data_IF_500220348446
#
_entry.id   IF_500220348446
#
_cell.length_a   1.000
_cell.length_b   1.000
_cell.length_c   1.000
_cell.angle_alpha   90.00
_cell.angle_beta   90.00
_cell.angle_gamma   90.00
#
_symmetry.space_group_name_H-M   'P 1'
#
loop_
_entity.id
_entity.type
_entity.pdbx_description
1 polymer ?
#
# COMPACT_ATOMS: atom_id res chain seq x y z
N UNK A 1 -6.34 32.37 5.88
CA UNK A 1 -6.38 31.11 4.29
C UNK A 1 -5.95 30.06 4.48
N UNK A 2 -4.71 29.97 4.66
CA UNK A 2 -3.71 28.32 4.82
C UNK A 2 -4.78 27.31 6.07
N UNK A 3 -5.11 28.01 7.27
CA UNK A 3 -5.78 27.43 8.38
C UNK A 3 -7.36 26.77 8.04
N UNK A 4 -7.77 27.76 7.30
CA UNK A 4 -8.96 27.00 6.27
C UNK A 4 -9.13 25.97 5.66
N UNK A 5 -7.91 26.09 4.97
CA UNK A 5 -7.33 25.21 3.44
C UNK A 5 -7.65 23.67 4.77
N UNK A 6 -6.80 23.86 5.34
CA UNK A 6 -5.72 22.32 6.60
C UNK A 6 -7.08 22.21 7.14
N UNK A 7 -8.45 23.06 7.89
CA UNK A 7 -9.30 22.70 8.01
C UNK A 7 -10.68 21.66 7.20
N UNK A 8 -10.52 21.79 6.17
CA UNK A 8 -11.23 21.71 5.33
C UNK A 8 -10.87 20.35 5.04
N UNK A 9 -9.39 19.89 4.47
CA UNK A 9 -8.52 18.70 4.11
C UNK A 9 -8.74 18.15 5.14
N UNK A 10 -9.09 18.54 6.38
CA UNK A 10 -9.07 17.48 7.64
C UNK A 10 -10.22 16.89 7.95
N UNK A 11 -11.79 17.87 7.23
CA UNK A 11 -12.30 16.85 7.08
C UNK A 11 -12.96 16.11 6.46
N UNK A 12 -12.42 16.43 4.89
CA UNK A 12 -12.52 15.08 3.64
C UNK A 12 -11.84 14.40 4.10
N UNK A 13 -10.79 14.46 4.76
CA UNK A 13 -10.07 13.01 5.00
C UNK A 13 -10.63 12.24 5.99
N UNK A 14 -11.17 13.03 6.97
CA UNK A 14 -12.04 12.08 8.23
C UNK A 14 -13.69 11.98 7.93
N UNK A 15 -13.99 12.19 6.53
CA UNK A 15 -15.01 11.74 5.78
C UNK A 15 -14.92 10.30 4.89
N UNK A 16 -13.60 10.48 3.66
CA UNK A 16 -13.43 9.61 3.10
C UNK A 16 -13.01 8.31 3.62
N UNK A 17 -11.89 8.89 4.60
CA UNK A 17 -11.49 7.15 5.73
C UNK A 17 -12.45 7.25 6.89
N UNK A 18 -13.62 7.75 7.05
CA UNK A 18 -14.39 7.27 7.56
C UNK A 18 -15.05 5.69 7.39
N UNK A 19 -15.66 5.42 8.65
CA UNK A 19 -16.22 3.89 8.19
C UNK A 19 -17.02 3.40 7.46
N UNK A 20 -17.33 4.10 6.00
CA UNK A 20 -17.78 3.45 5.17
C UNK A 20 -16.98 3.08 4.03
N UNK A 21 -15.93 3.69 3.99
CA UNK A 21 -14.63 3.06 2.98
C UNK A 21 -14.14 2.28 3.63
N UNK A 22 -13.89 1.59 4.90
CA UNK A 22 -13.65 0.75 5.32
C UNK A 22 -14.21 -0.65 5.00
N UNK A 23 -15.40 -0.28 5.47
CA UNK A 23 -16.14 -1.44 5.66
C UNK A 23 -16.40 -1.68 4.07
N UNK A 24 -17.10 -0.54 3.28
CA UNK A 24 -16.39 -1.00 1.97
C UNK A 24 -15.32 -2.13 1.24
N UNK A 25 -13.88 -1.58 1.71
CA UNK A 25 -12.96 -2.26 1.24
C UNK A 25 -12.77 -3.24 1.96
N UNK A 26 -12.79 -3.85 2.68
CA UNK A 26 -12.97 -4.77 3.79
C UNK A 26 -14.19 -6.30 2.89
N UNK A 27 -15.16 -5.22 3.20
CA UNK A 27 -16.44 -5.92 2.43
C UNK A 27 -16.18 -6.64 1.34
N UNK A 28 -15.77 -5.45 0.23
CA UNK A 28 -15.33 -6.20 -1.29
C UNK A 28 -14.59 -7.00 -1.43
N UNK A 29 -13.12 -7.03 0.03
CA UNK A 29 -11.90 -7.66 -0.42
C UNK A 29 -12.74 -9.12 0.23
N UNK A 30 -13.04 -9.21 1.43
CA UNK A 30 -14.20 -10.71 1.82
C UNK A 30 -15.06 -11.07 0.92
N UNK A 31 -15.82 -10.36 0.27
CA UNK A 31 -16.62 -10.59 -0.98
C UNK A 31 -15.91 -11.73 -1.93
N UNK A 32 -14.85 -10.85 -2.82
CA UNK A 32 -13.78 -11.64 -3.74
C UNK A 32 -12.99 -12.73 -2.98
N UNK A 33 -12.69 -12.42 -1.77
CA UNK A 33 -11.95 -13.76 -0.81
C UNK A 33 -13.15 -15.15 -1.52
N UNK A 34 -13.98 -14.87 -0.92
CA UNK A 34 -15.39 -15.94 -0.97
C UNK A 34 -15.61 -16.38 -2.20
N UNK A 35 -16.04 -15.69 -3.24
CA UNK A 35 -16.31 -15.57 -4.38
C UNK A 35 -15.02 -16.33 -5.04
N UNK A 36 -14.13 -16.31 -5.38
CA UNK A 36 -12.76 -17.00 -5.48
C UNK A 36 -12.55 -18.28 -4.48
N UNK A 37 -13.00 -18.41 -3.43
CA UNK A 37 -12.99 -19.84 -2.78
C UNK A 37 -11.40 -19.93 -2.40
N UNK A 38 -11.10 -18.47 -1.55
CA UNK A 38 -10.00 -18.69 -1.35
C UNK A 38 -8.38 -18.74 -2.22
N UNK A 39 -8.77 -18.91 -3.37
CA UNK A 39 -7.80 -18.93 -4.70
C UNK A 39 -6.75 -18.01 -4.41
N UNK A 40 -6.30 -17.03 -3.69
CA UNK A 40 -4.82 -16.33 -3.66
C UNK A 40 -4.22 -16.82 -2.65
N UNK A 41 -4.85 -17.57 -1.76
CA UNK A 41 -4.20 -17.99 -0.27
C UNK A 41 -3.74 -19.76 -0.57
N UNK A 42 -4.84 -20.56 -1.27
CA UNK A 42 -4.58 -21.64 -1.94
C UNK A 42 -3.60 -21.94 -3.00
N UNK A 43 -3.22 -20.80 -3.58
CA UNK A 43 -1.94 -20.60 -4.82
C UNK A 43 -0.92 -19.73 -4.62
N UNK A 44 -0.96 -19.54 -3.60
CA UNK A 44 0.22 -18.45 -2.93
C UNK A 44 1.59 -19.71 -2.56
N UNK A 45 2.02 -20.60 -2.55
CA UNK A 45 2.92 -21.49 -2.99
C UNK A 45 3.07 -21.51 -4.12
N UNK A 46 2.73 -21.87 -4.56
CA UNK A 46 2.66 -21.97 -6.53
C UNK A 46 3.00 -20.72 -7.16
N UNK A 47 2.44 -19.24 -6.62
CA UNK A 47 2.83 -18.15 -6.99
C UNK A 47 4.06 -17.95 -6.59
N UNK A 48 4.59 -18.16 -5.59
CA UNK A 48 5.76 -17.66 -5.01
C UNK A 48 7.19 -18.20 -5.78
N UNK A 49 7.12 -20.21 -5.72
CA UNK A 49 7.72 -20.63 -6.60
C UNK A 49 7.86 -19.88 -8.06
N UNK A 50 6.90 -20.17 -8.35
CA UNK A 50 7.03 -19.05 -10.01
C UNK A 50 7.86 -18.02 -10.13
N UNK A 51 7.48 -17.11 -9.39
CA UNK A 51 8.68 -15.90 -9.24
C UNK A 51 10.00 -16.15 -8.95
N UNK A 52 10.90 -17.37 -8.74
CA UNK A 52 11.76 -17.59 -8.65
C UNK A 52 12.53 -18.49 -10.04
N UNK A 53 10.96 -18.80 -10.94
CA UNK A 53 11.36 -19.92 -12.42
C UNK A 53 12.68 -18.71 -12.95
N UNK A 54 13.54 -19.39 -13.83
CA UNK A 54 14.22 -18.16 -14.93
C UNK A 54 13.21 -17.89 -15.80
N UNK A 55 11.90 -18.57 -16.07
CA UNK A 55 11.03 -17.99 -17.09
C UNK A 55 10.51 -16.95 -16.63
N UNK A 56 10.09 -16.32 -15.15
CA UNK A 56 9.96 -15.24 -15.06
C UNK A 56 10.38 -13.63 -15.12
N UNK A 57 12.13 -14.33 -15.31
CA UNK A 57 12.69 -13.33 -15.90
C UNK A 57 13.14 -12.94 -17.12
N UNK A 58 12.40 -13.46 -18.10
CA UNK A 58 12.42 -13.69 -19.79
C UNK A 58 10.96 -12.43 -20.18
N UNK A 59 11.75 -11.71 -20.99
CA UNK A 59 10.77 -10.62 -21.63
C UNK A 59 9.77 -11.87 -22.36
N UNK A 60 8.61 -11.14 -22.21
CA UNK A 60 7.57 -11.33 -23.66
C UNK A 60 7.93 -11.31 -24.95
N UNK A 61 7.83 -12.13 -25.62
CA UNK A 61 8.42 -11.42 -27.00
C UNK A 61 7.20 -10.19 -27.75
N UNK A 62 8.15 -9.53 -27.29
CA UNK A 62 7.09 -7.71 -27.80
C UNK A 62 7.46 -6.78 -26.80
N UNK A 63 8.17 -5.83 -26.68
CA UNK A 63 8.26 -4.70 -25.86
C UNK A 63 7.56 -4.45 -24.33
N UNK A 64 7.07 -5.54 -23.51
CA UNK A 64 6.63 -5.40 -22.29
C UNK A 64 7.58 -5.74 -21.50
N UNK A 65 7.58 -5.80 -20.35
CA UNK A 65 8.48 -5.91 -19.23
C UNK A 65 7.90 -7.38 -18.45
N UNK A 66 9.40 -8.53 -18.27
CA UNK A 66 8.99 -9.19 -17.64
C UNK A 66 7.96 -9.58 -16.42
N UNK A 67 7.58 -10.54 -15.99
CA UNK A 67 6.96 -11.02 -15.26
C UNK A 67 7.86 -10.80 -13.92
N UNK A 68 8.59 -10.70 -13.73
CA UNK A 68 9.53 -10.37 -12.39
C UNK A 68 9.75 -9.08 -12.45
N UNK A 69 10.19 -8.09 -13.44
CA UNK A 69 10.26 -6.99 -13.42
C UNK A 69 9.01 -6.04 -12.98
N UNK A 70 7.93 -6.50 -13.39
CA UNK A 70 7.15 -6.10 -13.41
C UNK A 70 6.24 -6.30 -11.07
N UNK A 71 6.40 -7.27 -11.08
CA UNK A 71 6.60 -8.09 -9.82
C UNK A 71 7.40 -6.73 -8.77
N UNK A 72 8.68 -6.59 -9.39
CA UNK A 72 9.41 -5.62 -8.21
C UNK A 72 9.03 -4.21 -8.64
N UNK A 73 8.26 -3.78 -9.86
CA UNK A 73 8.30 -2.78 -10.09
C UNK A 73 7.01 -2.14 -8.77
N UNK A 74 5.98 -3.52 -8.36
CA UNK A 74 5.13 -3.29 -7.73
C UNK A 74 5.34 -3.50 -6.45
N UNK A 75 6.39 -4.01 -5.88
CA UNK A 75 7.29 -4.21 -4.69
C UNK A 75 7.57 -3.11 -4.33
N UNK A 76 8.15 -2.54 -5.04
CA UNK A 76 8.83 -1.10 -4.90
C UNK A 76 7.61 0.08 -4.55
N UNK A 77 6.57 0.13 -5.14
CA UNK A 77 5.61 0.88 -4.58
C UNK A 77 5.25 0.31 -2.93
N UNK A 78 4.99 -1.20 -2.96
CA UNK A 78 4.25 -1.33 -1.90
C UNK A 78 5.59 -1.38 -0.73
N UNK A 79 6.49 -1.76 -1.08
CA UNK A 79 7.34 -2.32 0.00
C UNK A 79 8.25 -0.56 0.53
N UNK A 80 7.57 0.32 1.26
CA UNK A 80 8.17 1.97 1.64
C UNK A 80 8.02 1.94 3.07
N UNK A 81 7.94 3.24 3.14
CA UNK A 81 7.57 4.14 4.09
C UNK A 81 6.47 3.53 4.80
N UNK A 82 5.08 3.08 4.53
CA UNK A 82 4.00 2.11 4.46
C UNK A 82 4.35 1.30 5.19
N UNK A 83 5.23 0.21 5.36
CA UNK A 83 5.26 -0.85 6.27
C UNK A 83 6.51 -0.52 7.35
N UNK A 84 6.88 0.54 7.75
CA UNK A 84 8.04 1.03 8.76
C UNK A 84 7.12 1.97 9.52
N UNK A 85 7.21 3.38 8.68
CA UNK A 85 6.54 4.70 9.44
C UNK A 85 4.94 4.29 9.77
N UNK A 86 4.36 3.92 8.56
CA UNK A 86 2.73 3.94 8.99
C UNK A 86 2.38 2.62 9.68
N UNK A 87 3.17 1.16 10.31
CA UNK A 87 2.96 0.48 10.85
C UNK A 87 3.24 0.94 12.85
N UNK A 88 4.41 1.63 12.59
CA UNK A 88 4.57 2.57 13.82
C UNK A 88 3.38 3.52 14.47
N UNK A 89 3.40 4.10 13.25
CA UNK A 89 1.71 5.69 13.51
C UNK A 89 0.79 4.65 13.71
N UNK A 90 0.42 3.56 13.15
CA UNK A 90 -0.59 2.94 13.54
C UNK A 90 -1.00 2.45 14.81
N UNK A 91 0.52 1.57 15.32
CA UNK A 91 0.40 1.09 16.68
C UNK A 91 0.64 2.08 17.86
N UNK A 92 1.13 3.51 17.39
CA UNK A 92 1.15 4.70 18.07
C UNK A 92 -0.10 5.46 18.18
N UNK A 93 -1.22 4.93 17.04
CA UNK A 93 -2.46 6.04 16.95
C UNK A 93 -3.63 5.26 17.54
N UNK A 94 -3.30 4.03 17.00
CA UNK A 94 -4.45 2.69 17.41
C UNK A 94 -3.86 1.62 18.59
N UNK A 95 -2.98 1.61 18.82
CA UNK A 95 -2.28 0.76 19.85
C UNK A 95 -2.06 -0.81 19.76
N UNK A 96 -1.47 -1.35 19.57
CA UNK A 96 -1.02 -2.67 19.25
C UNK A 96 -1.76 -3.68 18.89
N UNK A 97 -3.28 -3.92 18.69
CA UNK A 97 -4.31 -4.47 18.27
C UNK A 97 -4.20 -3.98 16.62
N UNK A 98 -3.66 -2.69 16.34
CA UNK A 98 -3.88 -2.47 15.15
C UNK A 98 -2.49 -3.11 14.09
N UNK A 99 -1.94 -3.83 14.63
CA UNK A 99 -0.89 -4.44 13.84
C UNK A 99 -1.72 -5.66 13.47
N UNK A 100 -3.02 -6.01 14.33
CA UNK A 100 -4.05 -7.65 13.72
C UNK A 100 -4.81 -7.15 12.71
N UNK A 101 -5.28 -5.89 12.68
CA UNK A 101 -6.35 -5.28 11.60
C UNK A 101 -5.37 -4.51 10.04
N UNK A 102 -3.61 -4.44 10.23
CA UNK A 102 -3.32 -4.33 9.51
C UNK A 102 -3.15 -5.12 8.57
N UNK A 103 -2.32 -6.82 9.36
CA UNK A 103 -2.47 -8.11 8.76
C UNK A 103 -3.65 -8.60 8.02
N UNK A 104 -4.51 -8.89 9.13
CA UNK A 104 -6.19 -8.85 8.17
C UNK A 104 -6.36 -8.26 6.96
N UNK A 105 -6.62 -6.93 7.05
CA UNK A 105 -6.69 -6.30 5.63
C UNK A 105 -5.56 -6.37 4.80
N UNK A 106 -4.72 -6.65 4.86
CA UNK A 106 -3.46 -7.61 4.25
C UNK A 106 -3.94 -9.14 3.99
N UNK A 107 -4.24 -9.71 4.24
CA UNK A 107 -5.29 -11.14 4.15
C UNK A 107 -6.19 -11.16 3.09
N UNK A 108 -6.68 -10.07 3.41
CA UNK A 108 -8.25 -9.76 2.59
C UNK A 108 -7.90 -9.21 1.09
N UNK A 109 -6.67 -8.29 1.34
CA UNK A 109 -6.44 -7.35 0.02
C UNK A 109 -5.69 -8.04 -0.85
N UNK A 110 -5.33 -9.56 -0.64
CA UNK A 110 -4.65 -10.36 -1.69
C UNK A 110 -6.09 -10.73 -3.04
N UNK A 111 -7.24 -10.66 -2.19
CA UNK A 111 -8.14 -11.13 -2.99
C UNK A 111 -8.80 -9.90 -4.20
N UNK A 112 -8.92 -9.13 -3.55
CA UNK A 112 -8.80 -7.20 -4.17
C UNK A 112 -7.42 -7.29 -5.36
N UNK A 113 -5.94 -6.81 -4.68
CA UNK A 113 -4.91 -7.36 -5.78
C UNK A 113 -5.51 -7.95 -6.64
N UNK A 114 -5.33 -9.44 -6.97
CA UNK A 114 -5.31 -10.53 -7.58
C UNK A 114 -6.45 -10.27 -8.49
N UNK A 115 -7.89 -9.74 -8.22
CA UNK A 115 -9.04 -9.29 -9.27
C UNK A 115 -8.78 -7.87 -10.17
N UNK A 116 -7.41 -6.74 -9.33
CA UNK A 116 -7.17 -6.05 -9.89
C UNK A 116 -6.23 -6.06 -10.84
N UNK A 117 -5.38 -6.57 -11.08
CA UNK A 117 -4.07 -7.20 -11.70
C UNK A 117 -4.79 -7.75 -12.94
N UNK A 118 -5.62 -8.79 -12.65
CA UNK A 118 -6.00 -9.37 -13.52
C UNK A 118 -6.69 -8.87 -14.56
N UNK A 119 -7.93 -8.06 -14.07
CA UNK A 119 -8.58 -7.12 -15.17
C UNK A 119 -7.92 -6.05 -16.02
N UNK A 120 -7.23 -5.30 -15.20
CA UNK A 120 -6.25 -4.50 -15.91
C UNK A 120 -5.20 -5.19 -16.79
N UNK A 121 -4.49 -6.29 -17.07
CA UNK A 121 -4.45 -7.58 -17.91
C UNK A 121 -5.10 -7.71 -18.94
N UNK A 122 -6.29 -8.25 -18.47
CA UNK A 122 -7.36 -8.75 -19.35
C UNK A 122 -7.84 -7.77 -20.41
N UNK A 123 -7.93 -6.36 -19.92
CA UNK A 123 -8.44 -4.87 -20.76
C UNK A 123 -7.26 -4.13 -21.33
N UNK A 124 -5.87 -4.68 -21.36
CA UNK A 124 -5.14 -3.70 -21.67
C UNK A 124 -5.57 -3.69 -23.09
N UNK A 125 -4.54 -2.10 -23.13
CA UNK A 125 -4.75 -2.07 -25.02
C UNK A 125 -2.93 -1.48 -25.29
N UNK A 126 -2.98 -1.88 -26.88
CA UNK A 126 -1.88 -1.19 -27.13
C UNK A 126 -1.68 0.16 -27.17
N UNK A 127 -0.98 1.16 -27.06
CA UNK A 127 -0.84 2.06 -27.46
C UNK A 127 -0.54 2.54 -28.43
N UNK A 128 -0.21 4.19 -28.89
CA UNK A 128 0.40 4.55 -30.10
C UNK A 128 2.02 3.93 -31.00
N UNK A 129 2.48 3.55 -29.57
CA UNK A 129 4.05 3.27 -29.96
C UNK A 129 4.07 1.06 -29.77
N UNK A 130 2.61 0.76 -30.04
CA UNK A 130 2.42 -0.66 -30.00
C UNK A 130 3.15 -0.92 -28.47
N UNK A 131 3.07 -0.25 -27.58
CA UNK A 131 3.27 -0.93 -26.00
C UNK A 131 1.78 -1.33 -25.07
N UNK A 132 2.06 -2.32 -24.63
CA UNK A 132 1.25 -2.53 -23.58
C UNK A 132 0.53 -1.23 -22.90
N UNK A 133 -0.49 -0.63 -22.83
CA UNK A 133 -1.06 -0.21 -21.94
C UNK A 133 -2.58 -0.38 -20.99
N UNK A 134 -2.32 -0.36 -19.89
CA UNK A 134 -3.45 -1.18 -18.99
C UNK A 134 -3.58 -0.04 -17.54
N UNK A 135 -4.47 -0.47 -16.91
CA UNK A 135 -5.02 -0.22 -15.74
C UNK A 135 -6.40 0.06 -15.52
N UNK A 136 -6.61 0.65 -14.19
CA UNK A 136 -8.23 0.67 -13.93
C UNK A 136 -8.68 1.66 -14.86
N UNK A 137 -8.78 2.48 -14.98
CA UNK A 137 -9.01 3.33 -16.10
C UNK A 137 -9.19 2.99 -17.56
N UNK A 138 -8.50 1.67 -18.01
CA UNK A 138 -8.88 0.87 -19.32
C UNK A 138 -9.79 0.39 -19.18
N UNK A 139 -10.06 -0.88 -17.39
CA UNK A 139 -10.96 -1.64 -17.26
C UNK A 139 -12.53 -0.80 -16.64
N UNK A 140 -12.77 0.20 -16.58
CA UNK A 140 -13.70 1.18 -16.23
C UNK A 140 -14.43 1.55 -17.52
N UNK A 141 -13.41 1.65 -19.13
CA UNK A 141 -13.66 2.49 -19.63
C UNK A 141 -14.38 1.01 -20.58
N UNK A 142 -13.75 0.00 -20.59
CA UNK A 142 -14.01 -0.97 -21.49
C UNK A 142 -15.31 -2.13 -20.96
N UNK A 143 -14.82 -2.42 -19.42
CA UNK A 143 -15.75 -3.50 -18.78
C UNK A 143 -17.33 -2.84 -18.41
N UNK A 144 -17.29 -1.40 -18.35
CA UNK A 144 -18.86 -0.67 -18.18
C UNK A 144 -19.66 -1.19 -19.08
N UNK A 145 -21.42 -1.52 -18.75
CA UNK A 145 -21.66 -1.92 -20.24
C UNK A 145 -22.46 -0.36 -20.65
N UNK A 146 -22.46 0.48 -19.99
CA UNK A 146 -22.72 1.76 -20.37
C UNK A 146 -21.27 2.72 -20.72
N UNK A 147 -20.96 2.54 -21.66
CA UNK A 147 -20.06 3.61 -22.33
C UNK A 147 -20.02 4.65 -21.98
N UNK A 148 -21.10 5.50 -21.71
CA UNK A 148 -20.32 7.05 -21.81
C UNK A 148 -20.30 7.16 -19.71
N UNK A 149 -21.05 6.13 -18.95
CA UNK A 149 -20.70 6.11 -17.60
C UNK A 149 -18.66 5.95 -17.48
N UNK A 150 -18.79 4.86 -18.34
CA UNK A 150 -17.34 4.14 -18.21
C UNK A 150 -16.43 5.23 -18.87
N UNK A 151 -16.23 6.08 -19.43
CA UNK A 151 -15.99 6.80 -19.49
C UNK A 151 -15.48 8.19 -18.65
N UNK A 152 -16.33 8.63 -17.93
CA UNK A 152 -16.35 9.75 -16.91
C UNK A 152 -15.85 8.55 -15.81
N UNK A 153 -16.07 7.78 -15.42
CA UNK A 153 -15.47 7.11 -14.08
C UNK A 153 -13.61 6.98 -14.72
N UNK A 154 -13.38 6.37 -15.74
CA UNK A 154 -12.22 6.46 -16.22
C UNK A 154 -11.25 7.42 -16.26
N UNK A 155 -11.85 8.72 -16.91
CA UNK A 155 -11.17 10.25 -16.74
C UNK A 155 -11.30 10.48 -15.25
N UNK A 156 -12.22 9.96 -14.06
CA UNK A 156 -12.05 10.65 -12.87
C UNK A 156 -10.68 10.00 -12.31
N UNK A 157 -10.77 8.64 -12.65
CA UNK A 157 -9.85 7.52 -11.52
C UNK A 157 -8.88 8.12 -12.37
N UNK A 158 -8.15 8.50 -13.70
CA UNK A 158 -7.13 8.85 -14.00
C UNK A 158 -6.61 10.19 -13.70
N UNK A 159 -7.82 10.99 -13.59
CA UNK A 159 -7.57 12.50 -12.55
C UNK A 159 -7.03 12.27 -11.33
N UNK A 160 -7.63 12.05 -10.62
CA UNK A 160 -7.42 11.13 -9.23
C UNK A 160 -5.98 10.81 -9.04
N UNK A 161 -5.95 9.87 -9.69
CA UNK A 161 -4.27 8.85 -9.59
C UNK A 161 -3.39 9.95 -9.76
N UNK A 162 -3.39 10.82 -10.77
CA UNK A 162 -2.17 11.99 -10.98
C UNK A 162 -2.51 13.15 -9.15
N UNK A 163 -3.57 13.01 -9.17
CA UNK A 163 -3.22 14.17 -8.06
C UNK A 163 -2.55 13.52 -6.81
N UNK A 164 -3.07 12.14 -6.41
CA UNK A 164 -2.78 11.40 -5.55
C UNK A 164 -1.35 10.65 -5.82
N UNK A 165 -0.42 11.00 -7.11
CA UNK A 165 0.71 10.63 -7.22
C UNK A 165 1.78 11.37 -6.47
N UNK A 166 0.87 13.08 -6.70
CA UNK A 166 2.09 14.24 -6.21
C UNK A 166 2.05 14.08 -4.54
N UNK A 167 0.97 13.56 -4.20
CA UNK A 167 1.07 13.41 -2.20
C UNK A 167 1.77 12.05 -2.08
N UNK A 168 0.81 10.75 -2.08
CA UNK A 168 1.25 9.94 -1.66
C UNK A 168 2.35 8.66 -1.87
N UNK A 169 2.70 8.71 -2.95
CA UNK A 169 3.56 7.72 -3.80
C UNK A 169 5.30 8.69 -3.67
N UNK A 170 5.36 10.15 -3.43
CA UNK A 170 6.32 10.86 -3.48
C UNK A 170 6.95 11.90 -2.07
N UNK A 171 5.79 12.26 -1.77
CA UNK A 171 6.50 13.57 -1.10
C UNK A 171 6.50 12.82 0.81
N UNK A 172 5.70 11.93 0.48
CA UNK A 172 5.37 11.20 2.03
C UNK A 172 6.66 10.12 2.20
N UNK A 173 7.24 9.60 1.24
CA UNK A 173 8.43 8.58 0.94
C UNK A 173 9.55 10.06 1.43
N UNK A 174 9.84 10.66 0.72
CA UNK A 174 10.89 11.81 0.79
C UNK A 174 10.85 12.41 2.21
N UNK A 175 10.14 12.74 2.48
CA UNK A 175 9.69 13.80 3.83
C UNK A 175 10.18 12.27 4.89
N UNK A 176 9.75 11.24 4.91
CA UNK A 176 10.23 10.28 5.83
C UNK A 176 11.65 10.20 5.62
N UNK A 177 12.06 9.97 4.63
CA UNK A 177 13.63 9.77 4.41
C UNK A 177 14.35 10.80 4.74
N UNK A 178 14.06 12.04 4.39
CA UNK A 178 15.15 13.11 5.24
C UNK A 178 14.69 13.58 6.38
N UNK A 179 13.99 12.77 6.80
CA UNK A 179 13.67 13.06 8.60
C UNK A 179 14.30 11.96 9.21
N UNK A 180 14.60 10.67 8.73
CA UNK A 180 14.89 9.68 9.17
C UNK A 180 16.94 10.23 9.59
N UNK A 181 17.05 10.45 8.05
CA UNK A 181 18.64 11.00 7.88
C UNK A 181 19.18 12.41 8.47
N UNK A 182 18.27 13.32 8.71
CA UNK A 182 18.21 14.21 9.54
C UNK A 182 18.50 14.44 11.26
N UNK A 183 17.38 12.72 11.57
CA UNK A 183 17.53 12.90 13.18
C UNK A 183 18.74 11.69 13.09
N UNK A 184 19.07 10.99 12.18
CA UNK A 184 20.40 9.72 12.54
C UNK A 184 21.58 9.95 12.18
N UNK A 185 21.80 11.17 11.30
CA UNK A 185 23.26 11.66 11.04
C UNK A 185 23.05 13.11 10.74
N UNK A 186 22.31 13.84 11.25
CA UNK A 186 22.02 15.09 10.74
C UNK A 186 22.66 16.08 9.82
N UNK A 187 22.09 14.88 8.62
CA UNK A 187 21.78 15.45 7.39
C UNK A 187 20.86 16.51 7.08
N UNK A 188 21.13 17.76 6.51
CA UNK A 188 20.15 18.61 6.78
C UNK A 188 18.91 18.16 5.56
N UNK A 189 17.84 18.14 5.56
CA UNK A 189 16.82 17.84 4.87
C UNK A 189 16.41 18.21 3.19
N UNK A 190 17.09 19.52 3.30
CA UNK A 190 16.87 20.23 2.14
C UNK A 190 18.21 19.50 1.40
N UNK A 191 19.67 18.96 1.99
CA UNK A 191 20.20 18.25 1.14
C UNK A 191 19.78 16.89 0.20
N UNK A 192 19.27 16.57 1.91
CA UNK A 192 18.71 14.84 1.27
C UNK A 192 17.45 15.12 0.18
N UNK A 193 16.69 15.83 0.20
CA UNK A 193 15.73 16.52 -1.14
C UNK A 193 16.05 16.52 -2.46
N UNK A 194 17.20 17.14 -2.08
CA UNK A 194 17.75 17.59 -3.67
C UNK A 194 18.47 16.24 -4.40
N UNK A 195 19.27 15.76 -3.47
CA UNK A 195 19.87 14.17 -4.33
C UNK A 195 18.75 13.32 -4.33
N UNK A 196 17.58 12.84 -3.28
CA UNK A 196 16.53 12.01 -3.61
C UNK A 196 15.62 12.88 -4.98
N UNK A 197 15.76 13.88 -5.09
CA UNK A 197 15.29 14.37 -6.34
C UNK A 197 16.17 14.07 -7.70
N UNK A 198 17.22 14.20 -7.56
CA UNK A 198 18.42 14.03 -8.53
C UNK A 198 18.90 12.76 -8.99
N UNK A 199 18.57 11.96 -8.12
CA UNK A 199 18.23 10.16 -8.24
C UNK A 199 17.23 10.03 -8.84
N UNK A 200 15.93 10.52 -8.59
CA UNK A 200 14.84 9.72 -9.12
C UNK A 200 14.23 10.58 -10.40
N UNK A 201 15.10 11.70 -10.57
CA UNK A 201 14.53 12.11 -12.24
C UNK A 201 15.55 11.56 -13.16
N UNK A 202 16.68 10.97 -12.31
CA UNK A 202 17.44 10.06 -13.95
C UNK A 202 17.06 8.80 -14.12
N UNK A 203 16.09 8.14 -12.92
CA UNK A 203 15.74 6.60 -13.18
C UNK A 203 14.12 7.34 -14.08
N UNK A 204 13.82 7.96 -13.59
CA UNK A 204 12.23 8.52 -14.43
C UNK A 204 12.65 8.53 -16.07
N UNK A 205 13.47 9.31 -16.45
CA UNK A 205 13.58 10.36 -17.47
C UNK A 205 14.14 8.44 -18.52
N UNK A 206 14.54 7.56 -18.11
CA UNK A 206 14.87 6.50 -19.04
C UNK A 206 13.46 5.72 -18.88
N UNK A 207 12.20 6.28 -18.57
CA UNK A 207 10.61 5.78 -18.50
C UNK A 207 10.79 4.20 -18.21
N UNK A 208 9.54 3.87 -18.14
CA UNK A 208 9.05 2.38 -17.50
C UNK A 208 10.06 1.32 -17.73
N UNK A 209 10.78 0.88 -18.67
CA UNK A 209 11.86 0.15 -18.51
C UNK A 209 12.87 0.19 -18.10
N UNK A 210 13.53 1.13 -18.13
CA UNK A 210 14.21 1.83 -16.60
C UNK A 210 14.04 1.92 -15.17
N UNK A 211 12.62 2.47 -14.81
CA UNK A 211 12.21 2.09 -13.94
C UNK A 211 11.93 0.59 -13.65
N UNK A 212 11.61 -0.65 -14.01
CA UNK A 212 11.64 -1.48 -14.16
C UNK A 212 13.11 -2.89 -13.76
N UNK A 213 14.15 -2.18 -14.33
CA UNK A 213 15.66 -2.70 -14.54
C UNK A 213 16.50 -2.03 -12.75
N UNK A 214 15.89 -0.99 -12.97
CA UNK A 214 16.11 -0.49 -11.65
C UNK A 214 15.44 -0.98 -10.31
N UNK A 215 14.29 -1.57 -10.19
CA UNK A 215 13.26 -2.43 -9.36
C UNK A 215 13.96 -3.71 -8.67
N UNK A 216 14.23 -3.82 -10.50
CA UNK A 216 14.69 -5.53 -10.43
C UNK A 216 15.80 -6.10 -9.26
N UNK A 217 16.85 -4.92 -9.15
CA UNK A 217 17.67 -5.16 -8.24
C UNK A 217 17.83 -4.74 -7.28
N UNK A 218 17.16 -3.54 -6.73
CA UNK A 218 17.21 -2.62 -5.67
C UNK A 218 16.32 -3.34 -5.02
N UNK A 219 14.67 -3.88 -5.14
CA UNK A 219 13.79 -4.31 -4.71
C UNK A 219 14.41 -5.58 -3.69
N UNK A 220 14.87 -6.54 -4.08
CA UNK A 220 15.16 -7.79 -3.74
C UNK A 220 16.17 -7.28 -2.23
N UNK A 221 17.15 -6.82 -2.74
CA UNK A 221 18.10 -6.04 -2.17
C UNK A 221 17.13 -5.22 -0.57
N UNK A 222 16.71 -4.61 -0.77
CA UNK A 222 15.61 -3.86 0.26
C UNK A 222 15.13 -5.04 1.26
N UNK A 223 14.34 -5.91 0.17
CA UNK A 223 13.83 -6.71 1.06
C UNK A 223 14.56 -7.62 1.89
N UNK A 224 15.62 -8.28 1.41
CA UNK A 224 16.61 -8.94 2.19
C UNK A 224 17.23 -8.42 3.24
N UNK A 225 17.60 -6.89 3.42
CA UNK A 225 18.04 -5.95 3.88
C UNK A 225 17.23 -5.81 5.21
N UNK A 226 15.79 -5.45 4.74
CA UNK A 226 15.02 -5.51 5.78
C UNK A 226 14.36 -6.45 6.60
N UNK A 227 14.50 -7.77 5.94
CA UNK A 227 14.02 -9.13 6.56
C UNK A 227 14.98 -9.59 7.66
N UNK A 228 16.78 -9.22 7.37
CA UNK A 228 17.62 -9.42 7.93
C UNK A 228 17.55 -8.84 9.31
N UNK A 229 17.25 -7.29 9.35
CA UNK A 229 17.42 -6.97 10.02
C UNK A 229 16.17 -6.33 11.43
N UNK A 230 15.54 -6.75 10.93
CA UNK A 230 13.93 -7.18 11.43
C UNK A 230 14.07 -8.75 12.34
N UNK A 231 14.54 -9.47 11.75
CA UNK A 231 14.81 -10.94 12.27
C UNK A 231 15.60 -10.70 12.69
N UNK A 232 16.92 -10.00 13.14
CA UNK A 232 17.59 -9.36 14.15
C UNK A 232 17.09 -9.12 15.58
N UNK A 233 16.53 -8.18 15.15
CA UNK A 233 15.71 -7.70 16.15
C UNK A 233 14.52 -8.34 16.95
N UNK A 234 14.37 -8.91 16.32
CA UNK A 234 12.93 -10.20 16.66
C UNK A 234 14.01 -11.44 17.30
N UNK A 235 15.00 -11.75 17.25
CA UNK A 235 15.77 -13.06 17.43
C UNK A 235 16.38 -12.41 19.39
N UNK A 236 16.57 -11.06 19.22
CA UNK A 236 17.46 -10.29 19.92
C UNK A 236 16.39 -10.34 21.40
N UNK A 237 14.91 -10.24 21.05
CA UNK A 237 14.01 -9.95 21.78
C UNK A 237 13.09 -10.98 21.56
N UNK A 238 13.62 -12.12 21.45
CA UNK A 238 12.35 -13.28 21.17
C UNK A 238 11.89 -13.83 22.50
N UNK A 239 12.43 -13.57 24.00
CA UNK A 239 11.62 -13.87 25.02
C UNK A 239 10.51 -12.68 25.53
N UNK A 240 10.29 -11.46 24.71
CA UNK A 240 9.15 -10.91 24.68
C UNK A 240 8.12 -11.34 23.44
N UNK A 241 8.00 -11.84 22.82
CA UNK A 241 7.28 -12.03 21.46
C UNK A 241 6.20 -12.62 21.84
N UNK A 242 6.04 -14.02 22.98
CA UNK A 242 4.85 -14.29 23.52
C UNK A 242 3.87 -13.07 24.39
N UNK A 243 4.75 -12.15 24.57
CA UNK A 243 3.56 -10.94 25.43
C UNK A 243 3.51 -10.03 24.32
N UNK A 244 4.01 -9.88 23.45
CA UNK A 244 3.53 -8.89 22.40
C UNK A 244 2.55 -9.76 21.21
N UNK A 245 2.65 -10.60 21.52
CA UNK A 245 1.60 -11.29 20.34
C UNK A 245 0.23 -11.52 21.08
N UNK A 246 -0.08 -11.53 22.40
CA UNK A 246 -1.11 -11.86 23.37
C UNK A 246 -1.58 -9.60 23.73
N UNK A 247 -0.65 -9.08 23.84
CA UNK A 247 -1.25 -7.73 23.48
C UNK A 247 -1.82 -7.32 22.46
N UNK A 248 -1.06 -8.02 21.18
CA UNK A 248 -1.46 -7.62 19.61
C UNK A 248 -3.29 -8.42 19.98
N UNK A 249 -3.50 -9.49 20.30
CA UNK A 249 -4.43 -10.18 20.12
C UNK A 249 -5.68 -9.37 21.10
N UNK A 250 -5.37 -9.25 22.06
CA UNK A 250 -6.52 -8.46 23.47
C UNK A 250 -6.37 -6.89 22.89
N UNK A 251 -5.59 -6.35 22.50
CA UNK A 251 -5.57 -4.69 21.98
C UNK A 251 -6.87 -4.98 20.73
N UNK A 252 -6.76 -5.50 19.94
CA UNK A 252 -7.50 -5.70 18.84
C UNK A 252 -9.04 -5.62 18.67
N UNK A 253 -9.23 -6.93 20.45
CA UNK A 253 -10.86 -7.13 20.37
C UNK A 253 -11.43 -7.13 21.81
N UNK A 254 -11.15 -6.24 22.69
CA UNK A 254 -11.21 -5.64 24.15
C UNK A 254 -12.30 -4.53 23.70
N UNK A 255 -12.97 -5.29 24.35
CA UNK A 255 -14.63 -4.57 24.64
C UNK A 255 -14.90 -3.41 24.92
N UNK A 256 -13.49 -2.74 25.78
CA UNK A 256 -13.12 -1.46 25.57
C UNK A 256 -13.08 -0.66 24.48
N UNK A 257 -12.18 -1.50 23.88
CA UNK A 257 -11.87 -0.95 22.45
C UNK A 257 -13.21 -0.93 21.21
N UNK A 258 -14.20 -1.70 21.65
CA UNK A 258 -15.06 -1.94 20.93
C UNK A 258 -16.48 -0.62 21.25
N UNK A 259 -16.19 -0.83 22.52
CA UNK A 259 -17.62 0.63 23.10
C UNK A 259 -16.82 1.61 23.19
N UNK A 260 -15.67 1.81 22.79
CA UNK A 260 -15.06 3.23 23.03
C UNK A 260 -15.51 4.34 22.15
N UNK A 261 -16.82 5.17 22.37
CA UNK A 261 -17.44 5.99 21.55
C UNK A 261 -16.54 7.26 22.32
N UNK A 262 -17.28 8.50 22.48
CA UNK A 262 -16.57 9.90 23.02
C UNK A 262 -15.87 9.66 23.93
N UNK A 263 -16.29 8.97 24.89
CA UNK A 263 -16.05 8.61 25.98
C UNK A 263 -14.18 7.80 25.74
N UNK A 264 -14.22 6.98 24.79
CA UNK A 264 -12.96 6.40 25.11
C UNK A 264 -11.61 7.70 24.67
N UNK A 265 -12.05 8.53 24.05
CA UNK A 265 -11.12 9.93 23.62
C UNK A 265 -11.10 10.84 24.52
N UNK A 266 -11.82 11.06 25.87
CA UNK A 266 -11.60 11.48 26.75
C UNK A 266 -10.36 11.48 27.77
N UNK A 267 -10.60 9.77 27.79
CA UNK A 267 -9.86 9.22 29.02
C UNK A 267 -8.57 9.23 28.01
N UNK A 268 -8.26 9.19 26.85
CA UNK A 268 -6.97 8.40 26.44
C UNK A 268 -6.11 10.29 26.44
N UNK A 269 -7.08 11.65 26.52
CA UNK A 269 -5.41 12.54 26.91
C UNK A 269 -5.49 12.59 28.37
N UNK A 270 -5.98 11.98 29.15
CA UNK A 270 -6.16 12.22 30.86
C UNK A 270 -5.01 11.47 31.25
N UNK A 271 -4.97 10.56 30.87
CA UNK A 271 -3.88 9.19 31.32
C UNK A 271 -2.81 8.97 30.94
N UNK A 272 -2.50 9.08 29.62
CA UNK A 272 -1.52 8.90 28.19
C UNK A 272 -1.62 7.75 27.68
N UNK A 273 -2.66 7.71 26.82
CA UNK A 273 -2.83 6.43 25.43
C UNK A 273 -3.23 5.26 26.22
N UNK A 274 -4.77 5.46 26.14
CA UNK A 274 -6.03 4.61 26.12
C UNK A 274 -6.36 4.24 24.81
N UNK A 275 -5.67 3.38 24.21
CA UNK A 275 -6.46 2.83 22.88
C UNK A 275 -7.58 2.05 22.85
N UNK A 276 -8.70 2.45 21.89
CA UNK A 276 -9.86 1.88 22.09
C UNK A 276 -9.59 1.29 20.72
N UNK A 277 -10.62 -0.64 20.50
CA UNK A 277 -10.48 -1.46 19.11
C UNK A 277 -10.91 -0.87 18.00
N UNK A 278 -11.91 0.08 18.02
CA UNK A 278 -12.10 0.68 17.33
C UNK A 278 -11.54 2.07 16.52
N UNK A 279 -10.39 2.31 17.46
CA UNK A 279 -9.00 3.18 16.89
C UNK A 279 -7.99 1.94 15.90
N UNK A 280 -7.93 1.30 16.97
CA UNK A 280 -7.20 -0.19 16.44
C UNK A 280 -7.51 -0.65 15.11
N UNK A 281 -8.90 -1.26 14.82
CA UNK A 281 -9.50 -1.62 13.45
C UNK A 281 -9.52 0.02 12.37
N UNK A 282 -9.32 0.84 12.59
CA UNK A 282 -9.44 2.38 11.55
C UNK A 282 -8.07 2.37 11.70
N UNK A 283 -7.25 2.39 12.23
CA UNK A 283 -5.74 2.85 11.88
C UNK A 283 -5.48 1.87 10.89
N UNK A 284 -5.27 0.59 11.47
CA UNK A 284 -5.20 -0.56 11.36
C UNK A 284 -5.39 -0.83 10.30
N UNK A 285 -6.49 -0.93 9.39
CA UNK A 285 -7.04 -1.02 8.32
C UNK A 285 -6.90 -0.12 7.15
N UNK A 286 -6.67 1.16 7.43
CA UNK A 286 -6.25 2.69 6.96
C UNK A 286 -5.09 2.78 6.61
N UNK A 287 -3.71 2.12 7.21
CA UNK A 287 -2.68 2.28 7.32
C UNK A 287 -2.35 0.95 6.43
N UNK A 288 -3.20 -0.01 6.56
CA UNK A 288 -2.43 -1.77 6.26
C UNK A 288 -3.16 -1.17 4.35
N UNK A 289 -4.38 -0.70 4.09
CA UNK A 289 -4.73 -0.47 2.55
C UNK A 289 -3.65 0.52 1.91
N UNK A 290 -3.11 1.98 2.95
CA UNK A 290 -1.90 2.44 2.54
C UNK A 290 -1.06 1.66 2.51
N UNK A 291 -0.37 0.83 3.34
CA UNK A 291 0.67 -0.22 2.80
C UNK A 291 0.96 -0.97 1.75
N UNK A 292 -0.27 -1.78 1.54
CA UNK A 292 -0.82 -3.27 0.42
C UNK A 292 -1.03 -2.23 -0.36
N UNK A 293 -1.59 -1.70 -0.83
CA UNK A 293 -2.52 -0.70 -1.99
C UNK A 293 -3.75 -1.28 -2.37
N UNK A 294 -3.85 -1.84 -1.42
CA UNK A 294 -5.37 -3.49 -2.14
C UNK A 294 -6.41 -2.12 -2.63
N UNK A 295 -7.32 -2.42 -3.77
CA UNK A 295 -8.00 -1.37 -4.26
C UNK A 295 -8.07 0.17 -4.42
N UNK A 296 -7.24 0.37 -4.44
CA UNK A 296 -6.34 1.70 -4.68
C UNK A 296 -5.72 1.54 -6.95
N UNK A 297 -5.70 0.72 -7.40
CA UNK A 297 -5.33 0.72 -8.64
C UNK A 297 -4.10 0.88 -9.20
N UNK A 298 -3.20 1.28 -8.25
CA UNK A 298 -2.09 1.47 -8.31
C UNK A 298 -1.32 0.28 -9.07
N UNK A 299 -1.52 -1.28 -8.29
CA UNK A 299 -1.00 -2.31 -8.92
C UNK A 299 -1.11 -2.85 -10.28
N UNK A 300 -2.75 -2.36 -10.29
CA UNK A 300 -2.98 -2.95 -11.72
C UNK A 300 -2.47 -2.54 -12.98
N UNK A 301 -1.79 -0.87 -12.95
CA UNK A 301 -1.17 -0.10 -14.39
C UNK A 301 0.41 -0.94 -14.41
N UNK A 302 0.92 -0.99 -13.28
CA UNK A 302 2.68 -1.95 -13.24
C UNK A 302 2.48 -3.29 -13.88
N UNK A 303 1.53 -4.53 -13.44
CA UNK A 303 0.39 -5.29 -14.02
C UNK A 303 0.33 -5.67 -15.31
N UNK A 304 0.09 -4.38 -15.95
CA UNK A 304 -0.41 -4.64 -17.39
C UNK A 304 0.47 -3.82 -18.58
N UNK A 305 1.80 -3.43 -17.84
CA UNK A 305 3.00 -2.72 -18.62
C UNK A 305 3.67 -4.18 -19.16
#
# INVERSE_FOLDING_TARGET
MITGIKKLLQQADRIIWGPWLIFLLLGTGCYLMLSLRFLPLKNLPAALRRVFLPESRKGTEGRGVSSFSSLTTELAATIGTGNIVGVATAMVLGGPGALFWMLLSGIIGLSTKLVESTLCVRYRVKNQKGEPAGGPMYVLQNAFPQKTAGRILAMLFAAFAVLASFGMGNMTQGNSIAEALSVTFQVKQTVTGIALSLLTILVILGGIGTIAKVTEYLVPCMAVFYLFGTGMVIFTHFKNLPAGVVQILWGAFCPEAMTGGAAGTMLAVENGIVHSGRMAMHYGVSRGVFSNEAGLGAAGISAAA
#
